data_IF_095814189487
#
_entry.id   IF_095814189487
#
_cell.length_a   1.000
_cell.length_b   1.000
_cell.length_c   1.000
_cell.angle_alpha   90.00
_cell.angle_beta   90.00
_cell.angle_gamma   90.00
#
_symmetry.space_group_name_H-M   'P 1'
#
loop_
_entity.id
_entity.type
_entity.pdbx_description
1 polymer ?
#
# COMPACT_ATOMS: atom_id res chain seq x y z
N UNK A 1 -0.77 4.54 -27.77
CA UNK A 1 -2.18 5.02 -26.34
C UNK A 1 -2.07 3.93 -25.43
N UNK A 2 -1.90 4.94 -24.68
CA UNK A 2 -2.01 4.68 -22.74
C UNK A 2 -3.61 4.26 -22.56
N UNK A 3 -4.36 3.37 -21.61
CA UNK A 3 -5.27 3.28 -21.28
C UNK A 3 -5.47 3.23 -19.24
N UNK A 4 -5.89 3.78 -18.69
CA UNK A 4 -5.63 3.82 -17.29
C UNK A 4 -6.33 2.33 -17.10
N UNK A 5 -5.52 1.76 -15.80
CA UNK A 5 -6.06 -0.32 -15.75
C UNK A 5 -7.15 0.69 -14.94
N UNK A 6 -7.27 1.40 -13.65
CA UNK A 6 -7.96 1.65 -12.98
C UNK A 6 -9.37 2.49 -12.95
N UNK A 7 -8.95 3.91 -13.48
CA UNK A 7 -10.10 4.62 -14.81
C UNK A 7 -10.91 4.57 -15.63
N UNK A 8 -9.92 3.20 -16.69
CA UNK A 8 -10.61 3.26 -18.04
C UNK A 8 -10.06 4.21 -18.72
N UNK A 9 -10.01 5.39 -18.16
CA UNK A 9 -9.94 6.31 -19.47
C UNK A 9 -8.27 6.48 -20.48
N UNK A 10 -8.21 7.04 -21.56
CA UNK A 10 -7.55 6.63 -22.07
C UNK A 10 -6.40 8.05 -22.15
N UNK A 11 -4.90 8.18 -22.96
CA UNK A 11 -4.01 9.25 -22.95
C UNK A 11 -4.53 10.31 -23.60
N UNK A 12 -4.96 11.12 -23.48
CA UNK A 12 -5.70 12.32 -24.06
C UNK A 12 -6.79 13.30 -23.18
N UNK A 13 -7.81 12.16 -22.34
CA UNK A 13 -8.53 12.40 -20.96
C UNK A 13 -7.39 12.52 -19.53
N UNK A 14 -6.59 12.04 -19.82
CA UNK A 14 -6.08 11.27 -18.51
C UNK A 14 -4.31 12.13 -18.71
N UNK A 15 -3.73 12.05 -17.82
CA UNK A 15 -2.61 12.15 -17.75
C UNK A 15 -1.62 11.33 -17.49
N UNK A 16 -0.10 10.72 -17.75
CA UNK A 16 0.46 10.03 -17.49
C UNK A 16 2.02 9.77 -17.52
N UNK A 17 1.96 10.93 -16.83
CA UNK A 17 3.85 11.78 -16.86
C UNK A 17 4.47 11.17 -15.27
N UNK A 18 4.03 10.74 -14.23
CA UNK A 18 4.45 10.25 -13.61
C UNK A 18 4.71 8.20 -13.18
N UNK A 19 5.61 7.76 -12.76
CA UNK A 19 5.77 6.75 -12.82
C UNK A 19 5.19 6.00 -11.50
N UNK A 20 4.33 5.29 -12.03
CA UNK A 20 3.37 4.12 -10.88
C UNK A 20 4.44 3.16 -10.61
N UNK A 21 4.67 2.88 -9.50
CA UNK A 21 4.99 1.41 -9.12
C UNK A 21 4.13 0.43 -8.87
N UNK A 22 4.52 -0.68 -9.28
CA UNK A 22 3.41 -1.52 -8.66
C UNK A 22 3.68 -1.95 -7.33
N UNK A 23 4.65 -1.74 -7.25
CA UNK A 23 4.80 -2.02 -5.50
C UNK A 23 5.86 -1.30 -4.87
N UNK A 24 5.54 -0.15 -3.63
CA UNK A 24 6.30 0.88 -3.50
C UNK A 24 7.62 0.93 -3.34
N UNK A 25 8.05 1.71 -3.84
CA UNK A 25 10.00 1.97 -4.03
C UNK A 25 9.85 2.16 -2.74
N UNK A 26 9.38 2.61 -1.44
CA UNK A 26 9.85 2.58 0.11
C UNK A 26 9.90 1.15 0.31
N UNK A 27 9.46 0.20 -0.26
CA UNK A 27 9.23 -1.48 0.22
C UNK A 27 10.37 -2.01 -0.47
N UNK A 28 10.88 -1.23 -1.58
CA UNK A 28 12.21 -2.05 -2.67
C UNK A 28 11.97 -2.12 -4.26
N UNK A 29 10.47 -1.99 -4.18
CA UNK A 29 9.72 -2.13 -5.29
C UNK A 29 10.45 -1.35 -6.84
N UNK A 30 10.42 -1.74 -8.13
CA UNK A 30 11.24 -1.05 -8.79
C UNK A 30 10.60 -1.19 -10.23
N UNK A 31 9.65 -1.76 -10.34
CA UNK A 31 8.54 -2.32 -11.10
C UNK A 31 7.45 -1.12 -11.73
N UNK A 32 7.98 -1.12 -12.71
CA UNK A 32 6.62 0.26 -13.58
C UNK A 32 5.47 -0.16 -13.86
N UNK A 33 4.12 0.33 -14.03
CA UNK A 33 3.55 -0.09 -14.66
C UNK A 33 2.91 1.17 -15.54
N UNK A 34 3.04 1.22 -16.97
CA UNK A 34 2.95 2.77 -17.50
C UNK A 34 1.21 2.57 -17.60
N UNK A 35 0.27 1.90 -17.43
CA UNK A 35 -1.01 1.89 -17.77
C UNK A 35 -1.31 2.51 -16.52
N UNK A 36 -0.85 3.15 -15.54
CA UNK A 36 -1.46 3.71 -14.41
C UNK A 36 -1.07 5.35 -14.43
N UNK A 37 -2.76 6.11 -14.53
CA UNK A 37 -2.49 7.43 -14.71
C UNK A 37 -2.36 8.15 -13.29
N UNK A 38 -1.64 9.72 -13.79
CA UNK A 38 -1.48 10.20 -12.41
C UNK A 38 -2.08 10.51 -11.26
N UNK A 39 -3.65 10.62 -11.81
CA UNK A 39 -4.87 10.71 -10.61
C UNK A 39 -5.21 9.75 -10.33
N UNK A 40 -4.85 8.15 -10.70
CA UNK A 40 -5.13 6.84 -9.90
C UNK A 40 -3.86 6.87 -9.08
N UNK A 41 -2.86 6.68 -9.88
CA UNK A 41 -1.37 6.31 -8.96
C UNK A 41 -1.56 7.64 -7.66
N UNK A 42 -1.41 8.78 -7.78
CA UNK A 42 -2.12 9.78 -6.76
C UNK A 42 -3.05 9.49 -5.76
N UNK A 43 -4.13 8.96 -5.82
CA UNK A 43 -4.91 8.19 -5.08
C UNK A 43 -4.55 7.06 -4.01
N UNK A 44 -4.04 6.17 -4.71
CA UNK A 44 -3.36 5.11 -4.13
C UNK A 44 -2.04 6.29 -2.79
N UNK A 45 -1.30 6.96 -3.06
CA UNK A 45 -0.03 7.00 -2.81
C UNK A 45 -0.43 8.44 -1.79
N UNK A 46 -1.87 8.92 -1.92
CA UNK A 46 -1.50 10.23 -0.98
C UNK A 46 -2.55 9.93 -0.38
N UNK A 47 -2.16 10.77 1.11
CA UNK A 47 -3.12 10.12 1.88
C UNK A 47 -4.64 11.66 1.88
N UNK A 48 -5.54 10.46 1.74
CA UNK A 48 -7.33 11.49 2.03
C UNK A 48 -7.36 12.56 3.15
N UNK A 49 -8.09 13.25 3.00
CA UNK A 49 -8.16 14.50 3.36
C UNK A 49 -8.40 14.10 5.33
N UNK A 50 -9.92 13.39 5.28
CA UNK A 50 -10.92 13.12 6.24
C UNK A 50 -9.73 11.68 7.30
N UNK A 51 -9.24 10.85 6.74
CA UNK A 51 -8.60 9.62 7.59
C UNK A 51 -7.03 10.64 7.82
N UNK A 52 -6.57 11.15 6.95
CA UNK A 52 -5.15 11.35 6.73
C UNK A 52 -4.14 9.87 6.71
N UNK A 53 -4.72 9.10 5.77
CA UNK A 53 -4.27 7.70 5.48
C UNK A 53 -4.25 7.44 4.21
N UNK A 54 -3.08 6.83 3.34
CA UNK A 54 -3.28 6.65 2.04
C UNK A 54 -3.03 4.87 2.07
N UNK A 55 -3.58 4.25 0.75
CA UNK A 55 -3.50 2.68 0.61
C UNK A 55 -2.25 1.93 0.91
N UNK A 56 -1.50 2.83 0.13
CA UNK A 56 0.15 2.77 0.21
C UNK A 56 1.00 2.77 1.27
N UNK A 57 0.78 3.27 2.40
CA UNK A 57 0.83 3.82 3.68
C UNK A 57 0.46 2.78 4.71
N UNK A 58 -0.43 1.94 4.38
CA UNK A 58 -0.95 1.24 5.42
C UNK A 58 -0.39 -0.63 4.59
N UNK A 59 -0.15 -0.52 3.66
CA UNK A 59 0.77 -1.37 2.61
C UNK A 59 2.15 -1.40 2.95
N UNK A 60 3.31 -0.51 3.27
CA UNK A 60 4.59 -0.20 3.64
C UNK A 60 4.20 -0.43 5.20
N UNK A 61 3.06 -0.28 5.90
CA UNK A 61 3.45 0.04 7.65
C UNK A 61 3.42 -1.91 7.56
N UNK A 62 2.30 -2.50 7.26
CA UNK A 62 1.92 -4.02 7.20
C UNK A 62 3.69 -4.71 6.44
N UNK A 63 4.25 -4.32 6.00
CA UNK A 63 5.56 -5.10 5.02
C UNK A 63 6.64 -5.02 6.05
N UNK A 64 6.36 -4.05 6.58
CA UNK A 64 7.80 -3.39 7.04
C UNK A 64 7.66 -4.25 8.67
N UNK A 65 6.20 -4.13 9.10
CA UNK A 65 6.23 -4.41 10.13
C UNK A 65 6.28 -6.51 10.52
N UNK A 66 5.92 -6.78 9.07
CA UNK A 66 5.78 -7.84 9.04
C UNK A 66 7.69 -8.31 8.98
N UNK A 67 8.28 -7.96 8.26
CA UNK A 67 9.45 -8.06 7.51
C UNK A 67 10.75 -7.64 9.41
N UNK A 68 9.95 -7.11 10.45
CA UNK A 68 10.77 -6.50 11.47
C UNK A 68 10.66 -7.86 12.49
N UNK A 69 9.05 -8.51 12.12
CA UNK A 69 8.99 -9.32 13.48
C UNK A 69 10.10 -10.85 12.49
N UNK A 70 10.11 -10.99 11.37
CA UNK A 70 10.68 -12.15 10.46
C UNK A 70 12.15 -11.85 11.13
N UNK A 71 12.87 -11.02 10.70
CA UNK A 71 14.03 -10.34 11.58
C UNK A 71 14.07 -10.48 12.59
N UNK A 72 13.31 -10.46 13.66
CA UNK A 72 13.58 -11.04 15.55
C UNK A 72 13.51 -12.20 15.63
N UNK A 73 12.94 -12.90 14.44
CA UNK A 73 12.74 -14.47 14.92
C UNK A 73 14.14 -15.10 14.60
N UNK A 74 14.54 -14.81 13.70
CA UNK A 74 15.59 -15.21 13.08
C UNK A 74 17.00 -14.73 13.87
N UNK A 75 16.87 -14.03 14.86
CA UNK A 75 18.04 -13.25 15.83
C UNK A 75 19.29 -12.18 15.38
N UNK A 76 18.45 -11.69 14.18
CA UNK A 76 19.92 -11.02 12.87
C UNK A 76 19.80 -9.71 13.33
N UNK A 77 18.94 -9.35 14.58
CA UNK A 77 19.35 -7.66 14.70
C UNK A 77 20.54 -7.43 15.59
N UNK A 78 20.90 -6.56 15.52
CA UNK A 78 22.24 -6.22 16.33
C UNK A 78 21.01 -4.70 16.99
N UNK A 79 20.61 -4.47 18.24
CA UNK A 79 19.66 -3.74 18.87
C UNK A 79 20.04 -2.47 18.80
N UNK A 80 21.49 -1.96 18.35
CA UNK A 80 22.23 -0.52 17.50
C UNK A 80 22.34 -0.36 16.44
N UNK A 81 21.47 -0.73 15.43
CA UNK A 81 21.63 -1.16 14.41
C UNK A 81 20.50 -0.02 13.65
N UNK A 82 21.21 1.81 13.48
CA UNK A 82 20.57 2.52 12.67
C UNK A 82 20.05 2.49 11.80
N UNK A 83 18.42 2.60 11.21
CA UNK A 83 17.77 2.64 10.53
C UNK A 83 15.99 2.01 10.38
N UNK A 84 16.25 0.82 11.82
CA UNK A 84 15.01 0.44 12.16
C UNK A 84 13.60 1.17 11.73
N UNK A 85 12.50 0.15 11.17
CA UNK A 85 11.58 0.79 10.84
C UNK A 85 10.61 1.40 11.79
N UNK A 86 10.43 2.87 11.60
CA UNK A 86 9.35 3.25 12.78
C UNK A 86 8.04 3.44 12.09
N UNK A 87 7.15 2.60 12.71
CA UNK A 87 5.88 2.58 12.14
C UNK A 87 4.90 4.03 12.20
N UNK A 88 4.21 4.71 11.77
CA UNK A 88 3.34 5.96 12.41
C UNK A 88 2.14 5.35 12.72
N UNK A 89 1.84 3.85 13.09
CA UNK A 89 0.36 3.73 13.20
C UNK A 89 0.89 3.03 14.75
N UNK A 90 1.69 2.03 14.62
CA UNK A 90 1.75 1.35 15.74
C UNK A 90 3.30 1.60 16.42
N UNK A 91 3.19 1.17 17.60
CA UNK A 91 4.27 0.71 18.48
C UNK A 91 4.35 -0.49 18.22
N UNK A 92 5.64 -1.11 18.23
CA UNK A 92 5.99 -2.42 18.24
C UNK A 92 7.39 -1.82 18.91
N UNK A 93 7.30 -3.09 20.29
CA UNK A 93 7.32 -3.63 21.21
C UNK A 93 7.85 -4.98 21.73
N UNK A 94 9.15 -5.06 22.03
CA UNK A 94 9.48 -6.47 22.43
C UNK A 94 9.35 -6.97 24.07
N UNK A 95 8.26 -7.72 24.65
CA UNK A 95 8.36 -8.00 26.00
C UNK A 95 8.60 -9.10 26.09
N UNK A 96 9.57 -9.56 26.49
CA UNK A 96 10.02 -11.49 27.24
C UNK A 96 9.86 -11.71 25.54
N UNK A 97 11.30 -11.28 25.09
CA UNK A 97 11.33 -11.59 23.32
C UNK A 97 10.32 -12.08 22.34
N UNK A 98 8.97 -11.28 22.86
CA UNK A 98 7.70 -11.68 21.79
C UNK A 98 7.57 -10.15 21.79
N UNK A 99 7.48 -10.06 20.03
CA UNK A 99 6.51 -9.06 19.61
C UNK A 99 5.26 -8.40 20.12
N UNK A 100 4.99 -6.95 20.25
CA UNK A 100 3.95 -6.96 20.83
C UNK A 100 3.44 -5.84 20.10
N UNK A 101 2.48 -5.44 19.37
CA UNK A 101 1.99 -4.67 18.58
C UNK A 101 0.75 -3.65 19.40
N UNK A 102 1.14 -2.43 19.70
CA UNK A 102 -0.07 -1.70 19.84
C UNK A 102 -0.22 -0.24 18.89
N UNK A 103 -1.69 0.14 18.91
CA UNK A 103 -2.10 0.84 18.15
C UNK A 103 -1.25 2.22 19.10
N UNK A 104 -0.92 3.13 18.24
CA UNK A 104 -0.08 4.98 19.15
C UNK A 104 -1.65 5.32 19.62
N UNK A 105 -1.69 6.01 20.63
CA UNK A 105 -2.67 6.87 21.05
C UNK A 105 -3.29 7.86 20.02
N UNK A 106 -2.67 8.59 18.68
CA UNK A 106 -3.38 9.68 18.10
C UNK A 106 -4.02 8.74 17.14
N UNK A 107 -3.55 7.35 16.67
CA UNK A 107 -4.99 6.11 16.33
C UNK A 107 -5.82 5.87 17.06
N UNK A 108 -5.38 5.54 18.62
CA UNK A 108 -6.14 4.56 19.38
C UNK A 108 -7.74 5.61 19.47
N UNK A 109 -7.33 7.19 19.51
CA UNK A 109 -8.77 7.92 19.32
C UNK A 109 -9.52 7.83 18.30
N UNK A 110 -8.94 7.57 17.31
CA UNK A 110 -9.76 7.00 15.70
C UNK A 110 -10.59 6.42 16.37
N UNK A 111 -11.85 6.52 16.24
CA UNK A 111 -13.09 5.51 16.33
C UNK A 111 -12.94 4.80 15.11
N UNK A 112 -12.87 3.05 14.96
CA UNK A 112 -13.11 2.56 14.09
C UNK A 112 -11.66 2.39 13.35
N UNK A 113 -10.37 2.94 13.53
CA UNK A 113 -9.44 2.73 13.18
C UNK A 113 -8.71 1.27 12.93
N UNK A 114 -8.92 0.09 13.33
CA UNK A 114 -8.91 -0.88 13.12
C UNK A 114 -9.04 -1.77 11.63
N UNK A 115 -10.54 -1.08 11.40
CA UNK A 115 -11.88 -1.58 10.41
C UNK A 115 -11.23 -0.65 9.21
N UNK A 116 -11.03 0.62 9.74
CA UNK A 116 -10.64 1.22 8.30
C UNK A 116 -8.99 0.48 7.85
N UNK A 117 -7.95 0.78 8.31
CA UNK A 117 -6.65 0.13 8.63
C UNK A 117 -7.16 -1.10 7.57
N UNK A 118 -7.55 -1.86 8.19
CA UNK A 118 -8.04 -3.57 7.64
C UNK A 118 -8.43 -3.63 6.58
N UNK A 119 -9.68 -2.51 6.03
CA UNK A 119 -10.08 -2.45 4.45
C UNK A 119 -8.96 -1.65 3.61
N UNK A 120 -8.12 -0.48 4.21
CA UNK A 120 -6.80 0.00 3.08
C UNK A 120 -6.00 -0.70 2.75
N UNK A 121 -5.89 -1.69 3.95
CA UNK A 121 -5.07 -3.09 3.68
C UNK A 121 -5.50 -4.08 2.26
N UNK A 122 -6.64 -4.67 2.47
CA UNK A 122 -6.67 -5.67 1.41
C UNK A 122 -7.66 -4.40 0.18
N UNK A 123 -7.42 -3.11 0.48
CA UNK A 123 -7.36 -2.28 -0.95
C UNK A 123 -5.87 -2.32 -1.71
N UNK A 124 -4.93 -2.07 -0.83
CA UNK A 124 -3.70 -2.46 -1.29
C UNK A 124 -3.34 -4.06 -2.12
N UNK A 125 -3.48 -4.97 -1.48
CA UNK A 125 -3.49 -6.06 -1.93
C UNK A 125 -4.13 -6.50 -3.12
N UNK A 126 -5.56 -6.02 -3.39
CA UNK A 126 -6.29 -5.93 -4.86
C UNK A 126 -5.46 -4.82 -5.73
N UNK A 127 -4.75 -4.02 -5.24
CA UNK A 127 -4.15 -3.00 -6.08
C UNK A 127 -2.69 -3.46 -6.54
N UNK A 128 -2.05 -4.04 -5.44
CA UNK A 128 -0.85 -4.77 -6.03
C UNK A 128 -1.39 -5.96 -6.97
N UNK A 129 -1.83 -6.85 -6.63
CA UNK A 129 -2.19 -7.83 -7.67
C UNK A 129 -2.47 -7.52 -9.45
N UNK A 130 -3.01 -6.61 -9.01
CA UNK A 130 -4.26 -6.12 -10.47
C UNK A 130 -2.94 -5.22 -11.14
N UNK A 131 -2.25 -4.64 -10.82
CA UNK A 131 -1.56 -3.93 -11.05
C UNK A 131 -0.63 -4.58 -11.50
N UNK A 132 0.00 -5.29 -10.87
CA UNK A 132 1.76 -6.46 -11.18
C UNK A 132 1.02 -7.67 -12.55
N UNK A 133 0.26 -8.32 -11.82
CA UNK A 133 -0.77 -9.04 -13.24
C UNK A 133 -1.12 -8.02 -14.67
N UNK A 134 -1.66 -6.55 -14.76
CA UNK A 134 -1.65 -5.98 -16.23
C UNK A 134 0.22 -5.52 -16.39
N UNK A 135 0.95 -5.37 -15.51
CA UNK A 135 2.23 -4.99 -16.03
C UNK A 135 2.95 -6.60 -16.58
N UNK A 136 2.74 -7.63 -16.02
CA UNK A 136 3.24 -8.63 -16.52
C UNK A 136 2.77 -9.68 -18.06
N UNK A 137 1.47 -9.36 -18.29
CA UNK A 137 0.50 -9.99 -19.20
C UNK A 137 -0.17 -8.78 -20.13
N UNK A 138 -0.44 -7.70 -19.82
CA UNK A 138 -1.29 -6.80 -20.19
C UNK A 138 -2.77 -7.00 -19.89
N UNK A 139 -3.20 -8.08 -19.20
CA UNK A 139 -4.28 -8.19 -18.96
C UNK A 139 -4.84 -7.15 -18.03
N UNK A 140 -5.99 -7.11 -17.40
CA UNK A 140 -6.94 -6.61 -16.24
C UNK A 140 -8.24 -5.42 -16.68
N UNK A 141 -8.05 -5.29 -17.90
CA UNK A 141 -9.16 -4.41 -18.31
C UNK A 141 -10.86 -5.19 -18.54
N UNK A 142 -10.13 -6.33 -18.49
CA UNK A 142 -11.80 -6.83 -18.73
C UNK A 142 -12.84 -6.60 -17.92
N UNK A 143 -14.38 -6.94 -18.05
CA UNK A 143 -15.46 -6.71 -16.66
C UNK A 143 -15.07 -7.55 -15.53
N UNK A 144 -14.24 -9.17 -16.06
CA UNK A 144 -14.18 -9.77 -14.53
C UNK A 144 -13.51 -8.51 -13.24
N UNK A 145 -12.64 -7.81 -13.96
CA UNK A 145 -11.61 -7.17 -12.52
C UNK A 145 -12.31 -5.92 -12.37
N UNK A 146 -13.53 -5.97 -12.47
CA UNK A 146 -14.27 -4.63 -12.46
C UNK A 146 -14.72 -4.41 -10.84
N UNK A 147 -15.20 -5.86 -10.11
CA UNK A 147 -15.14 -5.69 -8.93
C UNK A 147 -13.92 -5.12 -7.91
N UNK A 148 -12.46 -5.50 -8.50
CA UNK A 148 -11.44 -5.08 -7.61
C UNK A 148 -11.18 -3.65 -7.97
N UNK A 149 -11.23 -2.77 -9.32
CA UNK A 149 -12.15 -1.17 -9.36
C UNK A 149 -12.86 -0.74 -8.51
N UNK A 150 -13.95 -1.10 -8.39
CA UNK A 150 -14.51 -0.64 -7.37
C UNK A 150 -14.07 -0.92 -6.23
N UNK A 151 -14.17 -1.68 -5.50
CA UNK A 151 -13.59 -2.02 -4.05
C UNK A 151 -12.50 -1.23 -4.01
N UNK A 152 -11.02 -0.80 -4.87
CA UNK A 152 -10.09 -0.50 -4.37
C UNK A 152 -10.21 1.10 -4.15
N UNK A 153 -10.36 1.21 -5.78
CA UNK A 153 -10.56 2.58 -6.03
C UNK A 153 -11.61 3.68 -5.46
N UNK A 154 -12.96 3.51 -5.96
CA UNK A 154 -13.97 3.77 -5.73
C UNK A 154 -14.24 3.75 -4.53
N UNK A 155 -14.96 2.39 -3.82
CA UNK A 155 -15.76 2.39 -2.58
C UNK A 155 -15.06 2.70 -1.34
#
# INVERSE_FOLDING_TARGET
>A
MKRCLWCLKEEGVTQFLNQAHTIPKSLGGKDINPNICDSCNSYFGNRNAQDRISVEEILKETFCITRERIQESTRQINPNKKGRFKSRFFEIRTKNGKPKLRIKSAFKLKKGFQRLACRYFKRAIYKLFLEELNRQTGVGYEEKYNFIREFARYN
#
